data_IF_825047528929
#
_entry.id   IF_825047528929
#
_cell.length_a   1.000
_cell.length_b   1.000
_cell.length_c   1.000
_cell.angle_alpha   90.00
_cell.angle_beta   90.00
_cell.angle_gamma   90.00
#
_symmetry.space_group_name_H-M   'P 1'
#
loop_
_entity.id
_entity.type
_entity.pdbx_description
1 polymer ?
#
# COMPACT_ATOMS: atom_id res chain seq x y z
N UNK A 1 -21.08 14.08 8.31
CA UNK A 1 -19.76 13.83 7.84
C UNK A 1 -19.29 12.64 7.06
N UNK A 2 -19.01 12.88 6.27
CA UNK A 2 -18.54 11.47 5.07
C UNK A 2 -17.28 10.66 6.39
N UNK A 3 -17.58 9.55 6.76
CA UNK A 3 -16.47 9.73 7.16
C UNK A 3 -15.18 8.92 6.17
N UNK A 4 -14.46 9.17 6.52
CA UNK A 4 -13.32 8.69 5.73
C UNK A 4 -12.97 7.39 5.64
N UNK A 5 -13.43 6.58 4.53
CA UNK A 5 -13.42 5.07 4.60
C UNK A 5 -11.50 4.46 4.86
N UNK A 6 -10.98 5.09 5.93
CA UNK A 6 -9.32 4.58 5.75
C UNK A 6 -8.75 3.82 5.33
N UNK A 7 -9.69 2.23 5.22
CA UNK A 7 -9.78 1.48 4.62
C UNK A 7 -9.51 1.38 2.71
N UNK A 8 -10.50 2.36 2.25
CA UNK A 8 -11.04 2.73 0.92
C UNK A 8 -10.32 3.93 0.30
N UNK A 9 -9.27 4.51 1.43
CA UNK A 9 -8.68 5.67 1.06
C UNK A 9 -6.96 4.96 0.80
N UNK A 10 -6.65 4.12 2.26
CA UNK A 10 -5.72 3.60 2.01
C UNK A 10 -5.50 2.86 0.39
N UNK A 11 -5.76 1.51 0.12
CA UNK A 11 -6.36 0.85 -1.23
C UNK A 11 -6.44 1.88 -2.16
N UNK A 12 -7.11 2.64 -2.44
CA UNK A 12 -6.58 4.32 -3.22
C UNK A 12 -5.09 4.64 -3.51
N UNK A 13 -4.73 5.15 -1.77
CA UNK A 13 -3.24 5.42 -2.04
C UNK A 13 -2.36 3.92 -2.31
N UNK A 14 -2.88 3.34 -1.91
CA UNK A 14 -1.84 1.94 -2.16
C UNK A 14 -2.04 1.63 -4.16
N UNK A 15 -3.23 1.70 -4.66
CA UNK A 15 -3.09 1.35 -6.05
C UNK A 15 -2.56 2.66 -6.97
N UNK A 16 -2.38 3.96 -6.35
CA UNK A 16 -1.77 5.18 -6.86
C UNK A 16 -0.65 5.32 -7.00
N UNK A 17 0.02 5.14 -5.81
CA UNK A 17 1.36 5.07 -5.01
C UNK A 17 2.62 3.67 -5.48
N UNK A 18 1.89 2.56 -4.99
CA UNK A 18 2.17 1.46 -5.36
C UNK A 18 1.78 1.16 -6.82
N UNK A 19 2.47 1.89 -7.48
CA UNK A 19 2.75 1.35 -9.20
C UNK A 19 3.81 0.82 -9.61
N UNK A 20 3.97 -0.72 -9.42
CA UNK A 20 5.75 -1.68 -9.06
C UNK A 20 6.67 -0.94 -9.68
N UNK A 21 7.71 -0.83 -8.91
CA UNK A 21 8.70 -0.63 -9.45
C UNK A 21 10.02 -1.95 -9.24
N UNK A 22 9.33 -3.15 -8.93
CA UNK A 22 9.65 -4.65 -8.95
C UNK A 22 9.76 -4.64 -7.32
N UNK A 23 9.89 -6.36 -6.51
CA UNK A 23 9.87 -7.28 -5.94
C UNK A 23 10.58 -6.50 -4.81
N UNK A 24 10.38 -5.78 -3.86
CA UNK A 24 11.06 -5.49 -2.25
C UNK A 24 11.57 -6.62 -1.50
N UNK A 25 12.47 -6.84 -0.85
CA UNK A 25 12.74 -7.88 -0.26
C UNK A 25 12.70 -7.19 1.14
N UNK A 26 13.29 -5.91 1.18
CA UNK A 26 13.34 -5.03 2.69
C UNK A 26 12.17 -4.35 3.00
N UNK A 27 11.15 -4.49 4.23
CA UNK A 27 10.66 -3.59 4.82
C UNK A 27 10.92 -2.60 5.30
N UNK A 28 12.43 -2.21 4.98
CA UNK A 28 13.01 -1.28 5.27
C UNK A 28 12.67 0.00 4.30
N UNK A 29 13.14 -0.57 3.22
CA UNK A 29 12.35 0.30 1.68
C UNK A 29 10.79 0.31 1.57
N UNK A 30 10.04 -0.01 2.37
CA UNK A 30 8.91 0.25 2.72
C UNK A 30 8.61 1.58 3.57
N UNK A 31 9.71 1.58 4.22
CA UNK A 31 9.69 2.80 5.34
C UNK A 31 9.55 4.19 5.58
N UNK A 32 9.60 4.23 3.91
CA UNK A 32 9.96 5.59 3.36
C UNK A 32 8.24 6.10 2.76
N UNK A 33 7.90 4.82 1.93
CA UNK A 33 6.06 4.89 1.08
C UNK A 33 5.21 4.78 2.88
N UNK A 34 5.41 3.94 3.90
CA UNK A 34 5.00 4.22 4.85
C UNK A 34 4.78 5.31 5.61
N UNK A 35 6.00 5.84 5.88
CA UNK A 35 5.80 7.51 6.23
C UNK A 35 5.10 8.67 5.28
N UNK A 36 5.36 8.36 3.94
CA UNK A 36 4.55 9.06 2.65
C UNK A 36 2.99 8.95 3.03
N UNK A 37 2.75 7.81 3.02
CA UNK A 37 1.37 7.24 3.71
C UNK A 37 0.54 7.84 4.74
N UNK A 38 0.95 7.60 5.78
CA UNK A 38 0.83 8.41 6.97
C UNK A 38 1.18 10.22 6.83
N UNK A 39 1.64 10.83 6.16
CA UNK A 39 1.46 12.10 5.93
C UNK A 39 0.38 12.68 5.10
N UNK A 40 0.14 11.60 3.62
CA UNK A 40 -0.87 11.96 3.28
C UNK A 40 -2.02 11.67 4.23
N UNK A 41 -2.27 10.79 4.82
CA UNK A 41 -3.22 10.29 5.32
C UNK A 41 -3.65 11.32 6.21
N UNK A 42 -2.71 11.81 6.98
CA UNK A 42 -2.56 13.21 8.06
C UNK A 42 -3.09 14.52 7.53
N UNK A 43 -2.61 14.33 6.36
CA UNK A 43 -3.20 16.00 5.17
C UNK A 43 -4.45 15.82 4.83
N UNK A 44 -5.54 14.49 4.94
CA UNK A 44 -7.11 14.19 4.52
C UNK A 44 -7.81 14.35 6.05
N UNK A 45 -7.10 14.48 6.93
CA UNK A 45 -7.70 14.21 8.22
C UNK A 45 -7.49 12.59 9.17
N UNK A 46 -7.07 11.89 8.52
CA UNK A 46 -6.58 10.62 9.16
C UNK A 46 -5.89 10.42 10.02
N UNK A 47 -5.85 9.77 11.27
CA UNK A 47 -4.89 9.56 12.28
C UNK A 47 -4.25 8.55 11.33
N UNK A 48 -2.37 8.87 12.01
CA UNK A 48 -1.75 8.04 11.87
C UNK A 48 -2.20 5.98 12.97
N UNK A 49 -2.93 6.31 13.82
CA UNK A 49 -3.69 5.27 14.75
C UNK A 49 -4.58 4.29 13.39
N UNK A 50 -5.76 5.26 13.13
CA UNK A 50 -6.58 4.61 12.09
C UNK A 50 -5.75 3.88 10.74
N UNK A 51 -4.47 4.73 10.03
CA UNK A 51 -4.27 3.89 8.93
C UNK A 51 -3.55 2.68 9.28
N UNK A 52 -3.32 2.83 10.62
CA UNK A 52 -2.73 1.38 11.33
C UNK A 52 -3.51 0.08 11.48
N UNK A 53 -4.35 1.06 11.97
CA UNK A 53 -5.54 -0.04 12.85
C UNK A 53 -6.21 -0.87 11.56
N UNK A 54 -6.43 -0.08 10.07
CA UNK A 54 -7.05 -0.37 8.55
C UNK A 54 -5.89 -1.38 7.81
N UNK A 55 -4.63 -1.23 7.84
CA UNK A 55 -3.64 -2.02 7.62
C UNK A 55 -3.37 -3.34 8.72
N UNK A 56 -3.98 -3.61 9.31
CA UNK A 56 -4.33 -4.56 10.55
C UNK A 56 -2.60 -4.04 11.69
N UNK A 57 -2.68 -3.19 11.46
CA UNK A 57 -1.39 -2.71 13.10
C UNK A 57 -0.02 -2.21 12.47
N UNK A 58 0.38 -3.19 11.35
CA UNK A 58 1.67 -2.68 10.56
C UNK A 58 1.52 -2.21 9.38
N UNK A 59 1.80 -0.59 9.10
CA UNK A 59 1.53 -0.17 7.47
C UNK A 59 3.13 -0.57 6.86
N UNK A 60 3.41 -0.97 7.35
CA UNK A 60 4.84 -1.18 6.59
C UNK A 60 4.87 -2.77 5.65
N UNK A 61 4.33 -3.56 6.47
CA UNK A 61 4.15 -5.00 6.32
C UNK A 61 2.79 -4.88 5.28
N UNK A 62 2.04 -3.99 5.53
CA UNK A 62 0.81 -4.13 4.32
C UNK A 62 1.36 -3.97 3.33
N UNK A 63 2.01 -2.75 3.23
CA UNK A 63 2.49 -2.01 2.04
C UNK A 63 3.20 -2.78 1.11
N UNK A 64 3.74 -3.37 1.73
CA UNK A 64 4.91 -4.80 1.77
C UNK A 64 4.34 -6.07 0.78
N UNK A 65 3.42 -6.22 1.74
CA UNK A 65 2.40 -7.76 1.47
C UNK A 65 1.99 -6.85 -0.47
N UNK A 66 0.81 -5.97 -0.15
CA UNK A 66 0.07 -5.36 -1.58
C UNK A 66 1.23 -5.03 -2.47
N UNK A 67 2.80 -5.02 -2.28
CA UNK A 67 3.44 -4.90 -3.27
C UNK A 67 3.58 -6.20 -4.10
N UNK A 68 4.12 -7.44 -3.21
CA UNK A 68 4.57 -8.29 -3.90
C UNK A 68 3.14 -9.11 -4.69
N UNK A 69 1.99 -8.59 -3.74
CA UNK A 69 0.97 -9.10 -4.52
C UNK A 69 0.65 -8.34 -5.93
N UNK A 70 0.66 -7.10 -5.96
CA UNK A 70 0.62 -6.35 -7.18
C UNK A 70 1.71 -7.11 -8.52
N UNK A 71 3.29 -7.29 -7.48
CA UNK A 71 4.07 -7.63 -8.63
C UNK A 71 3.59 -8.97 -9.19
N UNK A 72 3.58 -10.18 -8.35
CA UNK A 72 3.13 -11.31 -8.52
C UNK A 72 2.18 -10.96 -9.72
N UNK A 73 0.66 -10.54 -9.64
CA UNK A 73 -0.19 -10.45 -10.50
C UNK A 73 0.65 -9.79 -12.00
N UNK A 74 1.21 -8.66 -11.66
CA UNK A 74 1.68 -8.65 -13.22
C UNK A 74 2.63 -9.47 -13.62
N UNK A 75 3.81 -10.00 -12.88
CA UNK A 75 4.62 -11.18 -13.24
C UNK A 75 4.05 -12.77 -13.90
N UNK A 76 2.79 -12.74 -12.91
CA UNK A 76 1.79 -14.06 -13.84
C UNK A 76 0.52 -13.80 -14.68
N UNK A 77 0.90 -12.10 -14.99
CA UNK A 77 -0.09 -12.20 -16.33
C UNK A 77 1.23 -12.28 -17.63
N UNK A 78 2.20 -11.35 -17.39
CA UNK A 78 3.06 -12.28 -18.29
C UNK A 78 3.34 -13.38 -18.69
N UNK A 79 3.37 -14.47 -18.03
CA UNK A 79 3.51 -15.68 -18.46
C UNK A 79 2.40 -16.40 -19.38
N UNK A 80 1.50 -16.20 -19.02
CA UNK A 80 -0.03 -16.43 -20.13
C UNK A 80 -0.17 -15.95 -21.21
N UNK A 81 0.57 -15.01 -21.71
CA UNK A 81 0.60 -14.49 -23.20
C UNK A 81 1.49 -15.07 -24.16
N UNK A 82 2.28 -15.78 -23.46
CA UNK A 82 3.15 -17.08 -24.40
C UNK A 82 2.78 -18.41 -24.36
N UNK A 83 1.81 -18.32 -24.64
CA UNK A 83 1.27 -19.99 -24.55
C UNK A 83 0.38 -20.45 -26.20
#
# INVERSE_FOLDING_TARGET
MADVDVDQWLEGWVENNLTAPGYVEAKAEMRDQAEACAVAATSEGISIAEIKEAAGGDLEAYLLDRQNALTDAEVGHRSSKDA
#
